data_IF_129388897989
#
_entry.id   IF_129388897989
#
_cell.length_a   1.000
_cell.length_b   1.000
_cell.length_c   1.000
_cell.angle_alpha   90.00
_cell.angle_beta   90.00
_cell.angle_gamma   90.00
#
_symmetry.space_group_name_H-M   'P 1'
#
loop_
_entity.id
_entity.type
_entity.pdbx_description
1 polymer ?
#
# COMPACT_ATOMS: atom_id res chain seq x y z
N UNK A 1 19.59 11.35 -18.76
CA UNK A 1 18.72 11.70 -17.93
C UNK A 1 18.53 10.58 -16.98
N UNK A 2 18.76 10.46 -16.17
CA UNK A 2 18.43 9.23 -15.29
C UNK A 2 17.12 9.26 -14.56
N UNK A 3 16.28 8.34 -15.01
CA UNK A 3 14.32 7.91 -14.77
C UNK A 3 15.13 7.34 -12.89
N UNK A 4 14.88 8.21 -12.07
CA UNK A 4 14.55 7.41 -11.00
C UNK A 4 13.97 6.49 -10.75
N UNK A 5 13.52 5.52 -10.52
CA UNK A 5 12.58 4.60 -10.62
C UNK A 5 11.52 5.17 -9.34
N UNK A 6 10.38 4.98 -10.48
CA UNK A 6 9.12 6.32 -9.27
C UNK A 6 8.95 5.44 -8.43
N UNK A 7 9.47 5.82 -7.36
CA UNK A 7 8.44 4.97 -5.75
C UNK A 7 7.58 5.39 -5.60
N UNK A 8 6.39 4.39 -5.23
CA UNK A 8 5.43 5.11 -5.38
C UNK A 8 4.71 4.40 -3.62
N UNK A 9 4.13 5.22 -2.47
CA UNK A 9 3.57 4.62 -1.80
C UNK A 9 2.16 4.48 -1.11
N UNK A 10 1.51 3.60 -1.28
CA UNK A 10 -0.12 3.57 -0.77
C UNK A 10 -0.49 3.85 0.63
N UNK A 11 -0.29 5.23 1.05
CA UNK A 11 -0.09 5.47 2.45
C UNK A 11 -1.45 5.71 3.37
N UNK A 12 -1.74 5.53 4.50
CA UNK A 12 -2.86 5.80 5.46
C UNK A 12 -2.31 6.57 6.30
N UNK A 13 -2.84 8.22 6.53
CA UNK A 13 -1.78 9.22 7.32
C UNK A 13 -2.29 8.58 8.90
N UNK A 14 -3.22 8.01 9.02
CA UNK A 14 -3.66 7.38 10.39
C UNK A 14 -3.29 6.24 10.83
N UNK A 15 -2.37 5.23 9.78
CA UNK A 15 -1.79 4.32 10.12
C UNK A 15 -0.12 4.50 10.59
N UNK A 16 0.80 4.47 12.30
CA UNK A 16 2.08 4.53 12.44
C UNK A 16 2.67 3.86 11.80
N UNK A 17 2.40 2.19 11.18
CA UNK A 17 3.77 1.40 10.02
C UNK A 17 3.84 2.13 8.69
N UNK A 18 2.82 2.67 8.20
CA UNK A 18 2.58 3.77 7.21
C UNK A 18 3.31 4.83 7.17
N UNK A 19 3.71 5.66 8.09
CA UNK A 19 4.20 6.87 8.66
C UNK A 19 5.24 6.61 8.82
N UNK A 20 5.88 5.43 9.56
CA UNK A 20 7.30 4.79 9.18
C UNK A 20 8.04 4.91 7.86
N UNK A 21 7.30 3.69 7.40
CA UNK A 21 7.60 3.68 5.78
C UNK A 21 7.61 4.92 5.00
N UNK A 22 6.94 5.81 5.15
CA UNK A 22 7.51 6.85 4.85
C UNK A 22 8.79 7.86 4.88
N UNK A 23 8.44 7.98 6.45
CA UNK A 23 9.77 8.45 6.77
C UNK A 23 11.51 7.47 6.58
N UNK A 24 11.07 6.25 6.58
CA UNK A 24 12.12 5.36 5.74
C UNK A 24 12.74 5.39 4.61
N UNK A 25 11.34 6.25 3.31
CA UNK A 25 12.21 6.07 1.83
C UNK A 25 12.75 7.34 2.06
N UNK A 26 11.87 8.47 2.70
CA UNK A 26 12.65 9.93 2.58
C UNK A 26 13.89 9.73 2.79
N UNK A 27 14.08 9.21 4.30
CA UNK A 27 15.40 8.96 4.77
C UNK A 27 16.65 8.52 3.72
N UNK A 28 16.13 7.77 2.59
CA UNK A 28 17.11 7.32 1.21
C UNK A 28 16.99 8.39 0.40
N UNK A 29 16.96 9.39 0.69
CA UNK A 29 16.84 10.89 -0.33
C UNK A 29 15.89 10.45 -1.16
N UNK A 30 15.33 9.76 -1.43
CA UNK A 30 13.69 9.39 -2.45
C UNK A 30 12.65 9.86 -1.91
N UNK A 31 12.18 10.75 -2.79
CA UNK A 31 10.62 11.02 -2.74
C UNK A 31 9.73 10.76 -3.01
N UNK A 32 9.15 9.72 -2.37
CA UNK A 32 8.18 8.94 -3.27
C UNK A 32 6.38 9.70 -3.64
N UNK A 33 5.96 9.03 -4.50
CA UNK A 33 4.66 9.40 -4.98
C UNK A 33 3.80 9.14 -3.83
N UNK A 34 3.11 9.69 -2.96
CA UNK A 34 2.18 9.38 -1.91
C UNK A 34 0.56 9.00 -2.43
N UNK A 35 0.31 7.99 -2.68
CA UNK A 35 -1.35 7.77 -3.39
C UNK A 35 -2.08 7.41 -1.53
N UNK A 36 -3.32 8.12 -1.55
CA UNK A 36 -3.56 8.18 -0.16
C UNK A 36 -4.93 6.93 -0.74
N UNK A 37 -4.51 5.87 -0.51
CA UNK A 37 -5.55 3.93 -1.30
C UNK A 37 -6.86 4.44 -0.31
N UNK A 38 -7.32 5.07 0.46
CA UNK A 38 -8.61 5.23 0.77
C UNK A 38 -9.72 6.36 0.24
N UNK A 39 -9.24 7.24 -0.52
CA UNK A 39 -9.62 8.30 -1.28
C UNK A 39 -9.18 7.70 -2.99
N UNK A 40 -8.30 7.68 -3.27
CA UNK A 40 -7.67 6.93 -4.62
C UNK A 40 -7.02 5.67 -4.48
N UNK A 41 -8.21 4.57 -4.83
CA UNK A 41 -7.95 2.98 -4.44
C UNK A 41 -6.93 2.99 -5.72
N UNK A 42 -6.12 2.02 -6.11
CA UNK A 42 -5.69 1.50 -7.05
C UNK A 42 -6.68 0.55 -8.00
N UNK A 43 -6.29 0.74 -9.45
CA UNK A 43 -7.25 0.07 -10.12
C UNK A 43 -7.34 -1.56 -10.03
N UNK A 44 -8.11 -2.59 -10.23
CA UNK A 44 -8.25 -4.04 -9.67
C UNK A 44 -6.79 -4.03 -10.49
N UNK A 45 -6.34 -4.05 -11.66
CA UNK A 45 -5.40 -4.67 -12.42
C UNK A 45 -3.91 -4.64 -11.60
N UNK A 46 -3.58 -3.07 -11.09
CA UNK A 46 -2.48 -3.05 -10.40
C UNK A 46 -2.33 -3.57 -9.02
N UNK A 47 -3.82 -3.94 -8.34
CA UNK A 47 -4.00 -4.81 -7.28
C UNK A 47 -3.19 -5.75 -6.99
N UNK A 48 -3.60 -6.24 -8.24
CA UNK A 48 -3.45 -7.72 -8.61
C UNK A 48 -1.99 -8.01 -8.82
N UNK A 49 -1.61 -6.99 -9.19
CA UNK A 49 0.38 -6.94 -9.77
C UNK A 49 0.50 -6.77 -8.51
N UNK A 50 0.42 -5.88 -7.70
CA UNK A 50 1.02 -5.26 -6.52
C UNK A 50 1.00 -6.68 -5.36
N UNK A 51 0.36 -7.17 -5.55
CA UNK A 51 0.05 -8.42 -4.29
C UNK A 51 0.68 -9.79 -4.99
N UNK A 52 0.94 -9.84 -6.61
CA UNK A 52 1.88 -10.88 -6.92
C UNK A 52 3.50 -10.30 -6.46
N UNK A 53 3.59 -9.09 -7.16
CA UNK A 53 4.74 -8.53 -6.32
C UNK A 53 5.64 -8.73 -5.32
N UNK A 54 4.66 -8.47 -3.96
CA UNK A 54 4.59 -8.56 -2.78
C UNK A 54 5.10 -10.25 -2.45
N UNK A 55 4.97 -10.91 -3.48
CA UNK A 55 5.00 -12.48 -3.13
C UNK A 55 3.65 -12.85 -1.89
N UNK A 56 2.67 -12.02 -2.13
CA UNK A 56 1.46 -12.64 -1.28
C UNK A 56 0.09 -13.48 -1.92
N UNK A 57 -0.29 -13.92 -1.45
CA UNK A 57 -1.62 -14.60 -1.94
C UNK A 57 -2.81 -13.32 -1.77
N UNK A 58 -3.84 -13.27 -2.11
CA UNK A 58 -5.24 -11.78 -1.88
C UNK A 58 -4.99 -12.52 -0.70
N UNK A 59 -5.35 -13.10 -0.08
CA UNK A 59 -6.26 -13.53 1.15
C UNK A 59 -5.28 -12.92 2.02
N UNK A 60 -3.98 -13.05 2.29
CA UNK A 60 -3.04 -12.51 2.92
C UNK A 60 -2.60 -11.02 2.90
N UNK A 61 -3.27 -10.44 1.58
CA UNK A 61 -3.41 -8.96 1.80
C UNK A 61 -4.26 -8.37 2.71
N UNK A 62 -5.31 -9.13 2.41
CA UNK A 62 -6.53 -8.50 2.90
C UNK A 62 -6.54 -8.42 4.59
N UNK A 63 -6.73 -6.65 4.86
CA UNK A 63 -6.52 -6.14 6.02
C UNK A 63 -7.60 -6.84 7.42
N UNK A 64 -7.05 -8.24 7.90
CA UNK A 64 -8.04 -8.07 9.57
C UNK A 64 -8.09 -7.06 10.37
N UNK A 65 -9.08 -7.48 11.16
CA UNK A 65 -9.96 -6.29 11.92
C UNK A 65 -10.27 -5.18 11.68
N UNK A 66 -10.54 -4.85 10.45
CA UNK A 66 -11.67 -4.06 10.05
C UNK A 66 -13.25 -4.34 10.04
N UNK A 67 -13.73 -3.69 10.29
CA UNK A 67 -15.87 -4.32 10.29
C UNK A 67 -15.69 -5.01 8.58
N UNK A 68 -15.68 -4.26 7.41
CA UNK A 68 -15.84 -5.15 6.41
C UNK A 68 -15.50 -6.63 6.62
N UNK A 69 -14.06 -6.89 6.65
CA UNK A 69 -13.45 -8.37 7.14
C UNK A 69 -14.68 -9.42 7.92
N UNK A 70 -14.85 -8.85 8.72
CA UNK A 70 -15.89 -9.70 9.65
C UNK A 70 -17.73 -9.59 9.12
N UNK A 71 -17.52 -8.38 9.09
CA UNK A 71 -19.47 -8.28 8.33
C UNK A 71 -19.38 -9.31 7.23
N UNK A 72 -18.76 -9.17 6.08
CA UNK A 72 -18.60 -10.25 4.86
C UNK A 72 -18.10 -11.77 5.28
N UNK A 73 -17.96 -11.84 6.58
CA UNK A 73 -17.82 -13.23 6.88
C UNK A 73 -16.50 -13.78 6.01
N UNK A 74 -15.65 -12.92 5.93
CA UNK A 74 -14.08 -13.43 5.35
C UNK A 74 -13.28 -13.98 6.13
N UNK A 75 -13.28 -14.49 7.03
CA UNK A 75 -12.41 -14.96 7.94
C UNK A 75 -11.43 -16.22 7.79
#
# INVERSE_FOLDING_TARGET
>A
MSANPKVKIYHNPECGTSRNTLALIRNTNIEPEVIEYLVTPPSKNELIQMIADAGLTVREAIRKNVAPYTDLGID
#
